data_IF_417176977826
#
_entry.id   IF_417176977826
#
_cell.length_a   1.000
_cell.length_b   1.000
_cell.length_c   1.000
_cell.angle_alpha   90.00
_cell.angle_beta   90.00
_cell.angle_gamma   90.00
#
_symmetry.space_group_name_H-M   'P 1'
#
loop_
_entity.id
_entity.type
_entity.pdbx_description
1 polymer ?
#
# COMPACT_ATOMS: atom_id res chain seq x y z
N UNK A 1 -2.12 14.91 11.60
CA UNK A 1 -1.01 15.58 10.74
C UNK A 1 0.25 14.46 11.09
N UNK A 2 1.03 14.55 12.31
CA UNK A 2 2.07 14.04 12.75
C UNK A 2 2.78 12.19 12.24
N UNK A 3 1.52 11.41 12.16
CA UNK A 3 1.05 10.24 11.63
C UNK A 3 1.38 10.06 10.37
N UNK A 4 0.26 11.42 9.48
CA UNK A 4 0.16 11.39 7.89
C UNK A 4 2.13 11.25 7.23
N UNK A 5 2.65 12.58 8.10
CA UNK A 5 4.05 12.57 7.60
C UNK A 5 4.36 11.46 8.00
N UNK A 6 4.59 10.95 8.37
CA UNK A 6 5.61 9.61 8.96
C UNK A 6 5.61 8.62 8.00
N UNK A 7 4.17 8.23 7.83
CA UNK A 7 3.68 7.38 7.10
C UNK A 7 4.14 7.48 5.31
N UNK A 8 4.40 9.17 4.91
CA UNK A 8 4.50 9.27 3.50
C UNK A 8 6.32 9.49 3.68
N UNK A 9 6.67 9.47 4.51
CA UNK A 9 8.50 9.83 4.99
C UNK A 9 8.63 8.23 5.08
N UNK A 10 7.92 7.72 5.68
CA UNK A 10 8.74 5.87 5.53
C UNK A 10 8.36 5.28 3.82
N UNK A 11 7.07 5.67 3.27
CA UNK A 11 7.14 5.65 1.68
C UNK A 11 8.50 5.77 0.89
N UNK A 12 8.54 6.94 1.30
CA UNK A 12 9.88 7.20 0.74
C UNK A 12 11.01 7.03 1.35
N UNK A 13 11.10 6.79 2.25
CA UNK A 13 12.61 5.85 2.72
C UNK A 13 12.47 4.78 2.30
N UNK A 14 11.10 4.04 2.00
CA UNK A 14 11.08 2.58 1.43
C UNK A 14 11.44 2.40 -0.32
N UNK A 15 11.25 3.61 -0.95
CA UNK A 15 11.85 3.65 -2.36
C UNK A 15 13.13 4.17 -2.34
N UNK A 16 13.53 4.70 -1.54
CA UNK A 16 15.37 4.72 -1.17
C UNK A 16 15.65 3.06 -1.38
N UNK A 17 15.51 2.48 -0.69
CA UNK A 17 15.42 0.89 0.18
C UNK A 17 15.51 -0.02 -1.66
N UNK A 18 14.20 0.29 -2.16
CA UNK A 18 14.12 -0.02 -3.26
C UNK A 18 14.92 -0.04 -4.87
N UNK A 19 15.51 1.34 -4.71
CA UNK A 19 15.88 1.33 -5.41
C UNK A 19 17.64 0.83 -5.39
N UNK A 20 17.99 0.63 -4.14
CA UNK A 20 19.66 0.08 -3.53
C UNK A 20 19.19 -1.38 -4.18
N UNK A 21 18.01 -2.18 -4.35
CA UNK A 21 17.51 -3.32 -4.29
C UNK A 21 17.68 -3.82 -5.80
N UNK A 22 17.49 -2.82 -6.69
CA UNK A 22 18.42 -2.80 -8.56
C UNK A 22 19.66 -3.66 -8.59
N UNK A 23 20.83 -2.97 -7.37
CA UNK A 23 21.79 -3.72 -7.45
C UNK A 23 22.34 -4.72 -7.26
N UNK A 24 21.29 -5.44 -6.36
CA UNK A 24 21.45 -6.85 -5.83
C UNK A 24 20.79 -8.06 -6.85
N UNK A 25 19.59 -7.55 -7.61
CA UNK A 25 18.38 -8.33 -8.20
C UNK A 25 18.87 -7.53 -9.85
N UNK A 26 18.65 -8.64 -10.65
CA UNK A 26 19.04 -8.82 -12.23
C UNK A 26 17.80 -8.02 -13.00
N UNK A 27 16.86 -7.41 -11.98
CA UNK A 27 15.77 -6.88 -12.34
C UNK A 27 15.82 -5.09 -12.57
N UNK A 28 15.28 -4.21 -13.13
CA UNK A 28 15.19 -3.16 -13.97
C UNK A 28 14.53 -2.59 -12.44
N UNK A 29 15.12 -0.85 -11.80
CA UNK A 29 14.19 -0.26 -11.09
C UNK A 29 12.41 -0.20 -11.13
N UNK A 30 12.30 -0.25 -12.92
CA UNK A 30 10.61 -0.25 -13.09
C UNK A 30 10.02 -1.03 -12.66
N UNK A 31 10.21 -2.42 -13.15
CA UNK A 31 10.09 -3.88 -12.87
C UNK A 31 9.37 -4.05 -11.87
N UNK A 32 10.64 -3.58 -10.99
CA UNK A 32 10.58 -3.72 -9.49
C UNK A 32 9.51 -3.13 -8.72
N UNK A 33 9.37 -2.19 -9.01
CA UNK A 33 8.40 -0.71 -8.77
C UNK A 33 7.03 -1.36 -8.78
N UNK A 34 6.33 -2.12 -10.26
CA UNK A 34 5.57 -2.39 -10.58
C UNK A 34 4.98 -3.48 -10.22
N UNK A 35 6.26 -4.75 -10.11
CA UNK A 35 5.39 -5.42 -8.50
C UNK A 35 5.11 -5.54 -7.37
N UNK A 36 6.22 -4.23 -6.71
CA UNK A 36 5.75 -3.76 -5.29
C UNK A 36 4.50 -3.06 -5.57
N UNK A 37 3.84 -2.32 -6.65
CA UNK A 37 3.14 -1.46 -6.81
C UNK A 37 1.44 -2.69 -6.66
N UNK A 38 1.61 -3.80 -7.17
CA UNK A 38 0.72 -4.76 -7.22
C UNK A 38 0.11 -5.57 -5.74
N UNK A 39 1.51 -5.98 -5.71
CA UNK A 39 1.65 -6.13 -3.84
C UNK A 39 1.04 -5.30 -2.87
N UNK A 40 1.11 -3.96 -2.98
CA UNK A 40 0.51 -3.29 -1.67
C UNK A 40 -0.59 -2.91 -2.17
N UNK A 41 -1.67 -3.06 -3.69
CA UNK A 41 -2.94 -3.22 -3.86
C UNK A 41 -3.53 -4.50 -3.33
N UNK A 42 -2.69 -5.44 -4.24
CA UNK A 42 -3.46 -6.27 -3.08
C UNK A 42 -3.90 -6.55 -1.45
N UNK A 43 -2.64 -6.00 -0.90
CA UNK A 43 -2.52 -5.78 0.24
C UNK A 43 -3.89 -5.31 0.94
N UNK A 44 -3.87 -4.25 0.56
CA UNK A 44 -4.79 -3.15 0.70
C UNK A 44 -6.31 -3.52 0.24
N UNK A 45 -6.43 -4.32 -0.04
CA UNK A 45 -7.56 -4.79 -0.42
C UNK A 45 -7.85 -6.35 0.28
N UNK A 46 -7.26 -6.64 0.78
CA UNK A 46 -7.48 -7.64 1.83
C UNK A 46 -7.60 -6.96 3.07
N UNK A 47 -6.98 -5.87 2.90
CA UNK A 47 -7.09 -5.46 4.82
C UNK A 47 -8.73 -4.58 4.85
N UNK A 48 -8.73 -3.85 3.42
CA UNK A 48 -9.55 -3.29 3.37
C UNK A 48 -11.40 -4.10 3.88
N UNK A 49 -11.16 -5.51 3.46
CA UNK A 49 -12.28 -6.26 3.67
C UNK A 49 -12.85 -6.30 2.69
N UNK A 50 -12.94 -5.64 1.39
CA UNK A 50 -13.30 -6.06 0.04
C UNK A 50 -13.56 -7.42 -0.44
N UNK A 51 -12.78 -7.80 -0.25
CA UNK A 51 -12.80 -9.40 -0.65
C UNK A 51 -13.23 -10.29 0.94
N UNK A 52 -13.88 -9.98 1.73
CA UNK A 52 -15.14 -10.54 2.65
C UNK A 52 -16.73 -10.73 1.80
N UNK A 53 -17.12 -11.76 1.83
CA UNK A 53 -18.60 -11.52 1.85
C UNK A 53 -19.29 -11.07 2.68
N UNK A 54 -20.54 -10.54 1.78
CA UNK A 54 -21.40 -9.20 2.51
C UNK A 54 -22.17 -9.57 3.98
N UNK A 55 -22.07 -10.72 3.70
CA UNK A 55 -23.08 -11.60 4.85
C UNK A 55 -21.79 -11.64 6.35
N UNK A 56 -20.45 -11.98 6.14
CA UNK A 56 -19.49 -12.53 6.82
C UNK A 56 -19.10 -10.74 7.09
N UNK A 57 -19.46 -9.60 6.34
CA UNK A 57 -19.34 -8.57 6.81
C UNK A 57 -19.87 -8.15 7.63
N UNK A 58 -21.54 -8.22 7.47
CA UNK A 58 -22.85 -7.65 8.42
C UNK A 58 -22.11 -8.90 9.84
N UNK A 59 -22.04 -9.81 9.44
CA UNK A 59 -22.13 -10.59 11.17
C UNK A 59 -21.17 -10.35 11.96
N UNK A 60 -19.40 -9.69 11.00
CA UNK A 60 -18.71 -9.16 12.13
C UNK A 60 -18.87 -7.56 12.35
N UNK A 61 -20.07 -7.04 11.72
CA UNK A 61 -19.81 -5.67 12.35
C UNK A 61 -20.59 -5.76 13.51
N UNK A 62 -21.92 -6.70 13.63
CA UNK A 62 -22.78 -6.66 14.48
C UNK A 62 -22.24 -7.46 16.10
N UNK A 63 -20.77 -8.14 15.94
CA UNK A 63 -20.44 -8.48 16.82
C UNK A 63 -19.17 -7.60 16.91
N UNK A 64 -18.83 -7.08 16.67
CA UNK A 64 -17.42 -6.31 17.18
C UNK A 64 -17.06 -5.14 15.92
N UNK A 65 -17.67 -3.88 16.32
CA UNK A 65 -18.15 -2.70 15.38
C UNK A 65 -16.67 -2.23 15.69
N UNK A 66 -15.64 -2.15 15.97
CA UNK A 66 -13.98 -1.77 16.11
C UNK A 66 -13.33 -2.57 15.29
N UNK A 67 -13.88 -3.76 15.15
CA UNK A 67 -13.10 -4.51 13.72
C UNK A 67 -12.72 -3.94 12.51
N UNK A 68 -14.37 -3.04 12.17
CA UNK A 68 -14.37 -2.27 11.05
C UNK A 68 -13.44 -0.98 10.68
N UNK A 69 -13.57 0.07 11.71
CA UNK A 69 -12.97 0.80 11.86
C UNK A 69 -11.64 0.90 11.82
N UNK A 70 -10.70 -0.54 12.65
CA UNK A 70 -9.36 -0.61 12.35
C UNK A 70 -8.80 -1.36 11.43
N UNK A 71 -9.99 -2.31 10.48
CA UNK A 71 -9.95 -2.21 8.82
C UNK A 71 -9.42 -1.14 8.16
N UNK A 72 -10.51 -0.32 8.41
CA UNK A 72 -10.46 1.08 7.57
C UNK A 72 -9.35 1.77 7.58
N UNK A 73 -8.71 2.19 8.94
CA UNK A 73 -7.57 2.72 9.17
C UNK A 73 -6.19 1.93 8.70
N UNK A 74 -6.37 0.97 9.25
CA UNK A 74 -5.05 0.04 8.41
C UNK A 74 -5.38 0.44 6.71
N UNK A 75 -6.22 -0.18 6.00
CA UNK A 75 -6.23 0.28 4.65
C UNK A 75 -5.58 2.12 4.52
N UNK A 76 -6.15 3.00 4.66
CA UNK A 76 -5.98 4.25 4.99
C UNK A 76 -3.92 4.28 4.77
N UNK A 77 -4.22 3.55 6.15
CA UNK A 77 -2.82 4.22 6.46
C UNK A 77 -1.29 3.25 5.41
N UNK A 78 -1.54 2.20 4.77
CA UNK A 78 -1.05 1.39 3.89
C UNK A 78 -1.12 2.43 2.16
N UNK A 79 -2.60 2.94 1.89
CA UNK A 79 -2.90 4.06 0.97
C UNK A 79 -1.49 5.59 1.20
N UNK A 80 -1.42 5.40 2.20
CA UNK A 80 -0.82 6.71 2.04
C UNK A 80 1.17 6.08 2.35
N UNK A 81 1.12 5.07 2.64
CA UNK A 81 2.25 4.67 2.38
C UNK A 81 2.74 4.29 1.07
N UNK A 82 2.11 3.83 0.26
CA UNK A 82 2.46 3.39 -1.17
C UNK A 82 2.12 4.29 -2.02
N UNK A 83 1.74 6.03 -1.68
CA UNK A 83 1.24 7.05 -2.56
C UNK A 83 3.04 7.73 -3.06
N UNK A 84 3.69 7.42 -2.08
CA UNK A 84 5.06 7.63 -2.98
C UNK A 84 5.47 6.98 -4.13
N UNK A 85 5.02 5.80 -3.93
CA UNK A 85 5.36 4.74 -4.52
C UNK A 85 4.62 4.74 -6.27
N UNK A 86 3.53 4.86 -5.85
CA UNK A 86 2.53 5.15 -7.21
C UNK A 86 3.06 6.57 -7.83
N UNK A 87 3.28 7.31 -7.21
CA UNK A 87 3.36 9.17 -7.81
C UNK A 87 5.19 8.42 -8.39
N UNK A 88 6.08 7.69 -8.09
CA UNK A 88 7.40 7.49 -9.15
C UNK A 88 6.59 6.67 -10.46
N UNK A 89 6.24 5.47 -10.33
CA UNK A 89 5.48 4.70 -11.11
C UNK A 89 5.04 5.97 -11.99
N UNK A 90 3.59 6.82 -12.09
CA UNK A 90 3.34 7.38 -12.40
C UNK A 90 4.35 8.10 -13.56
N UNK A 91 5.51 9.06 -12.32
CA UNK A 91 6.50 9.98 -13.48
C UNK A 91 7.22 9.12 -14.69
N UNK A 92 7.72 8.01 -13.85
CA UNK A 92 7.94 7.13 -15.21
C UNK A 92 7.44 6.89 -16.00
N UNK A 93 6.36 6.83 -16.18
CA UNK A 93 4.95 6.27 -17.15
C UNK A 93 5.12 7.08 -18.29
N UNK A 94 5.29 8.84 -17.54
CA UNK A 94 4.86 10.07 -18.15
C UNK A 94 6.42 10.48 -19.32
N UNK A 95 7.74 10.16 -18.57
CA UNK A 95 9.03 10.37 -18.76
C UNK A 95 9.51 9.47 -19.64
N UNK A 96 9.44 8.29 -19.52
CA UNK A 96 9.64 6.71 -20.57
C UNK A 96 8.94 6.49 -21.57
#
# INVERSE_FOLDING_TARGET
MKKTGLLLGSGALFLVVLYFVQFVLPYEFEHILQVVAVILIVITLALSGTLVSGDRMRANQAIDPTSRDRGMVNSWSIILFSLPVYMVLIILYLWG
#
